data_IF_121058145332
#
_entry.id   IF_121058145332
#
_cell.length_a   1.000
_cell.length_b   1.000
_cell.length_c   1.000
_cell.angle_alpha   90.00
_cell.angle_beta   90.00
_cell.angle_gamma   90.00
#
_symmetry.space_group_name_H-M   'P 1'
#
loop_
_entity.id
_entity.type
_entity.pdbx_description
1 polymer ?
#
# COMPACT_ATOMS: atom_id res chain seq x y z
N UNK A 1 -3.55 -28.73 -1.92
CA UNK A 1 -3.06 -28.29 -0.44
C UNK A 1 -3.23 -27.10 0.18
N UNK A 2 -4.35 -27.13 0.96
CA UNK A 2 -5.54 -26.09 1.66
C UNK A 2 -4.54 -24.65 2.25
N UNK A 3 -5.08 -23.82 1.81
CA UNK A 3 -4.46 -22.69 2.27
C UNK A 3 -4.98 -22.10 3.53
N UNK A 4 -5.21 -23.16 4.60
CA UNK A 4 -5.81 -22.47 5.65
C UNK A 4 -4.71 -22.33 6.57
N UNK A 5 -4.03 -21.11 6.51
CA UNK A 5 -3.37 -20.51 7.87
C UNK A 5 -3.43 -21.16 9.23
N UNK A 6 -2.53 -21.61 10.28
CA UNK A 6 -2.90 -22.33 11.27
C UNK A 6 -3.47 -20.44 12.16
N UNK A 7 -4.53 -21.11 13.10
CA UNK A 7 -5.07 -20.30 14.08
C UNK A 7 -4.12 -19.27 14.46
N UNK A 8 -3.07 -19.40 15.03
CA UNK A 8 -1.67 -18.70 15.42
C UNK A 8 -1.67 -17.26 14.71
N UNK A 9 -2.51 -16.57 13.96
CA UNK A 9 -2.55 -15.70 13.32
C UNK A 9 -3.47 -14.62 12.71
N UNK A 10 -4.21 -14.00 14.54
CA UNK A 10 -5.05 -13.10 14.57
C UNK A 10 -5.31 -11.75 13.32
N UNK A 11 -4.75 -11.23 12.98
CA UNK A 11 -4.27 -10.20 11.76
C UNK A 11 -4.70 -10.82 10.38
N UNK A 12 -4.76 -12.28 10.36
CA UNK A 12 -4.68 -12.94 8.69
C UNK A 12 -5.72 -12.58 8.46
N UNK A 13 -5.93 -12.79 6.66
CA UNK A 13 -7.33 -13.03 6.37
C UNK A 13 -8.31 -13.97 6.25
N UNK A 14 -9.58 -13.91 6.90
CA UNK A 14 -10.46 -14.85 6.76
C UNK A 14 -10.63 -15.45 5.40
N UNK A 15 -11.24 -16.53 5.52
CA UNK A 15 -11.31 -17.50 4.27
C UNK A 15 -12.67 -16.72 3.17
N UNK A 16 -13.29 -16.11 4.01
CA UNK A 16 -14.38 -14.69 2.79
C UNK A 16 -13.78 -13.98 2.50
N UNK A 17 -12.48 -13.16 3.43
CA UNK A 17 -11.97 -12.31 2.78
C UNK A 17 -10.66 -12.36 1.49
N UNK A 18 -10.34 -13.51 1.82
CA UNK A 18 -9.56 -13.90 0.84
C UNK A 18 -10.17 -14.07 -0.18
N UNK A 19 -11.36 -14.97 0.06
CA UNK A 19 -12.29 -15.10 -1.27
C UNK A 19 -12.66 -13.74 -2.61
N UNK A 20 -12.69 -12.67 -1.69
CA UNK A 20 -13.11 -11.34 -2.80
C UNK A 20 -11.87 -10.92 -2.98
N UNK A 21 -10.71 -10.93 -2.20
CA UNK A 21 -9.72 -10.42 -2.63
C UNK A 21 -8.39 -11.40 -3.75
N UNK A 22 -8.73 -12.59 -3.45
CA UNK A 22 -8.26 -13.43 -4.63
C UNK A 22 -9.05 -13.45 -6.11
N UNK A 23 -10.54 -13.48 -6.12
CA UNK A 23 -11.39 -12.99 -7.44
C UNK A 23 -10.82 -11.46 -8.17
N UNK A 24 -9.84 -10.24 -7.50
CA UNK A 24 -9.35 -9.44 -8.29
C UNK A 24 -7.79 -9.66 -8.30
N UNK A 25 -7.17 -11.14 -8.18
CA UNK A 25 -5.64 -11.24 -8.18
C UNK A 25 -5.63 -11.69 -9.81
N UNK A 26 -4.42 -11.31 -9.79
CA UNK A 26 -3.59 -11.99 -11.47
C UNK A 26 -3.62 -13.24 -11.24
N UNK A 27 -4.28 -14.07 -12.30
CA UNK A 27 -4.60 -15.82 -12.52
C UNK A 27 -2.73 -16.25 -12.44
N UNK A 28 -3.06 -17.66 -12.14
CA UNK A 28 -1.32 -18.07 -11.97
C UNK A 28 -0.39 -17.92 -13.70
N UNK A 29 0.53 -17.75 -13.25
CA UNK A 29 1.42 -17.76 -14.27
C UNK A 29 1.09 -19.00 -15.13
N UNK A 30 1.09 -19.07 -16.67
CA UNK A 30 0.95 -20.34 -17.59
C UNK A 30 2.36 -20.94 -17.56
N UNK A 31 3.67 -20.15 -17.17
CA UNK A 31 4.83 -20.36 -17.38
C UNK A 31 5.91 -20.49 -16.36
N UNK A 32 6.88 -20.81 -16.14
CA UNK A 32 8.23 -20.59 -15.37
C UNK A 32 7.98 -21.01 -14.27
N UNK A 33 8.91 -21.44 -13.39
CA UNK A 33 8.98 -22.17 -12.01
C UNK A 33 7.33 -21.95 -11.22
N UNK A 34 6.78 -23.06 -10.60
CA UNK A 34 5.74 -22.58 -9.71
C UNK A 34 6.15 -22.00 -8.41
N UNK A 35 5.20 -21.31 -8.15
CA UNK A 35 5.60 -20.68 -6.64
C UNK A 35 5.68 -22.13 -5.55
N UNK A 36 6.77 -21.62 -4.90
CA UNK A 36 6.57 -22.80 -3.62
C UNK A 36 5.60 -21.90 -2.17
N UNK A 37 5.16 -21.04 -2.43
CA UNK A 37 4.16 -20.46 -1.54
C UNK A 37 3.24 -19.95 -2.26
N UNK A 38 1.61 -20.03 -1.64
CA UNK A 38 0.31 -19.17 -1.95
C UNK A 38 0.52 -17.78 -1.89
N UNK A 39 -0.15 -16.94 -2.54
CA UNK A 39 -0.57 -15.81 -2.70
C UNK A 39 -0.73 -15.66 -1.42
N UNK A 40 -1.79 -16.39 -0.88
CA UNK A 40 -2.41 -16.02 0.69
C UNK A 40 -1.40 -15.92 1.44
N UNK A 41 -0.43 -16.98 1.64
CA UNK A 41 0.93 -16.89 2.46
C UNK A 41 1.22 -15.35 2.58
N UNK A 42 1.88 -15.04 1.68
CA UNK A 42 3.01 -14.07 0.97
C UNK A 42 1.82 -12.40 1.09
N UNK A 43 0.38 -12.49 0.92
CA UNK A 43 -0.05 -11.29 1.49
C UNK A 43 -0.47 -11.54 2.54
N UNK A 44 -0.43 -12.34 3.39
CA UNK A 44 -0.65 -11.86 5.36
C UNK A 44 0.40 -12.07 5.46
N UNK A 45 1.91 -12.47 4.71
CA UNK A 45 3.21 -11.56 5.61
C UNK A 45 3.42 -9.97 5.16
N UNK A 46 3.03 -9.74 4.00
CA UNK A 46 2.70 -8.11 3.56
C UNK A 46 2.58 -8.10 4.69
N UNK A 47 0.76 -8.04 4.92
CA UNK A 47 0.06 -7.68 6.08
C UNK A 47 0.70 -7.57 7.56
N UNK A 48 0.95 -8.35 7.58
CA UNK A 48 1.89 -8.69 8.58
C UNK A 48 2.48 -7.68 9.36
N UNK A 49 4.28 -7.47 8.34
CA UNK A 49 5.07 -6.60 7.79
C UNK A 49 4.64 -5.35 8.43
N UNK A 50 3.35 -4.88 7.28
CA UNK A 50 3.26 -3.38 7.11
C UNK A 50 2.08 -2.96 8.72
N UNK A 51 1.50 -4.00 9.43
CA UNK A 51 1.08 -3.28 10.18
C UNK A 51 2.11 -3.61 11.87
N UNK A 52 3.02 -4.68 11.69
CA UNK A 52 3.78 -4.25 13.25
C UNK A 52 5.39 -3.05 13.05
N UNK A 53 5.47 -2.84 11.31
CA UNK A 53 6.52 -2.27 11.27
C UNK A 53 7.68 -2.80 11.08
N UNK A 54 7.60 -4.01 11.70
CA UNK A 54 8.93 -5.07 11.78
C UNK A 54 9.75 -5.16 10.31
N UNK A 55 11.12 -5.24 10.71
CA UNK A 55 12.08 -5.42 9.43
C UNK A 55 11.79 -6.42 9.01
N UNK A 56 11.46 -6.15 7.36
CA UNK A 56 11.67 -7.47 6.01
C UNK A 56 12.58 -8.75 6.51
N UNK A 57 12.97 -9.05 7.55
CA UNK A 57 14.29 -10.25 7.86
C UNK A 57 13.47 -11.20 8.62
N UNK A 58 12.50 -10.00 9.62
CA UNK A 58 11.65 -10.58 10.54
C UNK A 58 10.50 -10.64 10.41
N UNK A 59 9.92 -10.84 9.06
CA UNK A 59 8.87 -11.24 9.16
C UNK A 59 8.72 -13.07 9.13
N UNK A 60 7.55 -13.87 9.61
CA UNK A 60 7.70 -15.10 10.29
C UNK A 60 7.54 -15.60 9.20
N UNK A 61 8.27 -16.82 9.32
CA UNK A 61 8.73 -18.04 8.35
C UNK A 61 7.35 -18.56 7.65
N UNK A 62 6.40 -18.80 8.34
CA UNK A 62 5.13 -19.17 8.46
C UNK A 62 4.48 -18.79 6.93
N UNK A 63 5.01 -17.51 6.95
CA UNK A 63 4.33 -16.63 5.23
C UNK A 63 5.17 -17.29 4.12
N UNK A 64 6.31 -17.84 4.63
CA UNK A 64 7.50 -18.09 3.70
C UNK A 64 8.42 -16.81 3.97
N UNK A 65 9.63 -17.15 3.27
CA UNK A 65 10.92 -16.71 3.01
C UNK A 65 10.70 -15.13 3.45
N UNK A 66 11.16 -14.22 4.35
CA UNK A 66 11.58 -12.92 3.75
C UNK A 66 11.65 -12.28 2.40
N UNK A 67 12.74 -13.27 1.40
CA UNK A 67 12.83 -12.23 0.07
C UNK A 67 11.98 -12.29 -0.47
N UNK A 68 10.65 -13.86 -0.59
CA UNK A 68 9.59 -14.38 -1.48
C UNK A 68 8.22 -12.83 -0.78
N UNK A 69 8.16 -12.73 0.55
CA UNK A 69 7.64 -11.75 1.09
C UNK A 69 7.73 -10.31 0.43
N UNK A 70 8.69 -9.94 0.22
CA UNK A 70 9.26 -8.89 -0.13
C UNK A 70 9.27 -8.56 -1.70
N UNK A 71 9.93 -9.76 -2.48
CA UNK A 71 9.97 -9.76 -3.33
C UNK A 71 8.85 -9.29 -4.52
N UNK A 72 7.47 -10.07 -3.72
CA UNK A 72 6.03 -10.31 -3.80
C UNK A 72 5.85 -8.36 -4.16
N UNK A 73 6.06 -8.02 -2.58
CA UNK A 73 5.40 -6.56 -2.10
C UNK A 73 6.16 -5.48 -3.26
N UNK A 74 7.62 -5.94 -3.82
CA UNK A 74 8.03 -4.87 -4.46
C UNK A 74 7.46 -4.46 -6.32
N UNK A 75 7.64 -6.54 -6.48
CA UNK A 75 6.59 -6.81 -8.02
C UNK A 75 5.59 -6.06 -7.91
N UNK A 76 4.82 -6.40 -7.33
CA UNK A 76 3.59 -5.47 -7.16
C UNK A 76 3.51 -3.85 -7.27
N UNK A 77 3.98 -3.50 -6.43
CA UNK A 77 4.71 -1.50 -6.22
C UNK A 77 5.10 -1.59 -7.49
N UNK A 78 5.86 -1.85 -8.42
CA UNK A 78 6.40 -1.56 -9.76
C UNK A 78 5.20 -1.48 -10.29
N UNK A 79 4.51 -2.61 -10.23
CA UNK A 79 3.50 -2.45 -11.09
C UNK A 79 2.33 -2.25 -11.24
N UNK A 80 2.39 -1.32 -10.27
CA UNK A 80 1.05 -0.92 -9.20
C UNK A 80 -0.45 -1.11 -8.48
N UNK A 81 -0.25 -2.24 -8.49
CA UNK A 81 -0.87 -3.38 -8.64
C UNK A 81 -1.83 -3.54 -7.33
N UNK A 82 -1.17 -2.60 -6.09
CA UNK A 82 -1.37 -2.68 -4.88
C UNK A 82 -2.96 -1.50 -5.34
N UNK A 83 -2.59 -0.54 -5.86
CA UNK A 83 -3.43 0.88 -6.67
C UNK A 83 -4.16 0.10 -7.44
N UNK A 84 -4.47 -0.23 -8.14
CA UNK A 84 -5.24 -1.19 -8.51
C UNK A 84 -5.81 -2.23 -7.79
N UNK A 85 -5.41 -2.80 -7.13
CA UNK A 85 -6.36 -3.56 -5.89
C UNK A 85 -7.44 -3.26 -5.11
N UNK A 86 -6.89 -1.84 -4.37
CA UNK A 86 -7.46 -0.90 -3.56
C UNK A 86 -8.93 -0.34 -4.26
N UNK A 87 -8.36 0.12 -5.92
CA UNK A 87 -9.18 0.57 -6.49
C UNK A 87 -10.67 -0.62 -6.67
N UNK A 88 -10.23 -1.93 -7.05
CA UNK A 88 -11.03 -3.00 -7.26
C UNK A 88 -12.18 -3.20 -6.13
N UNK A 89 -11.39 -2.95 -4.99
CA UNK A 89 -12.09 -3.23 -3.67
C UNK A 89 -12.87 -2.05 -3.49
N UNK A 90 -12.76 -0.59 -4.03
CA UNK A 90 -13.71 -0.08 -4.11
C UNK A 90 -14.65 -0.35 -4.42
N UNK A 91 -14.76 -0.44 -5.70
CA UNK A 91 -15.69 -0.82 -6.90
C UNK A 91 -16.10 -1.85 -6.23
N UNK A 92 -16.18 -3.05 -5.71
CA UNK A 92 -16.54 -4.08 -5.08
C UNK A 92 -17.61 -3.58 -4.15
N UNK A 93 -17.37 -2.55 -3.30
CA UNK A 93 -17.79 -2.17 -1.64
C UNK A 93 -19.18 -1.08 -2.33
N UNK A 94 -18.79 -0.40 -3.33
CA UNK A 94 -19.72 0.51 -3.96
C UNK A 94 -21.10 -0.35 -4.51
N UNK A 95 -20.77 -1.53 -5.29
CA UNK A 95 -21.62 -2.36 -5.99
C UNK A 95 -22.76 -2.58 -5.46
N UNK A 96 -22.25 -3.37 -3.88
CA UNK A 96 -22.80 -4.07 -2.66
C UNK A 96 -23.25 -3.21 -1.51
N UNK A 97 -23.19 -1.59 -2.24
CA UNK A 97 -23.95 -0.28 -0.99
C UNK A 97 -23.30 0.14 0.06
N UNK A 98 -21.71 -0.70 0.11
CA UNK A 98 -20.80 -0.43 1.76
C UNK A 98 -20.06 1.33 1.71
N UNK A 99 -20.46 1.81 0.49
CA UNK A 99 -19.58 2.94 0.30
C UNK A 99 -20.69 4.46 0.76
N UNK A 100 -20.44 5.31 1.75
CA UNK A 100 -20.97 6.09 2.45
C UNK A 100 -20.50 7.46 1.66
N UNK A 101 -21.40 8.46 1.36
CA UNK A 101 -20.50 9.36 0.21
C UNK A 101 -20.37 10.74 1.07
N UNK A 102 -20.48 10.22 2.94
CA UNK A 102 -20.32 11.80 4.20
C UNK A 102 -18.53 11.11 3.78
N UNK A 103 -18.11 11.92 3.00
CA UNK A 103 -16.57 12.06 3.09
C UNK A 103 -16.00 13.15 4.21
N UNK A 104 -14.70 12.30 5.13
CA UNK A 104 -13.65 13.47 5.69
C UNK A 104 -12.79 13.55 5.20
N UNK A 105 -11.94 14.53 5.05
CA UNK A 105 -10.63 14.54 4.18
C UNK A 105 -9.87 15.55 5.38
N UNK A 106 -8.66 14.61 5.85
CA UNK A 106 -7.62 15.15 7.01
C UNK A 106 -6.37 15.15 6.08
N UNK A 107 -4.99 15.72 6.83
CA UNK A 107 -3.56 15.42 6.55
C UNK A 107 -3.03 15.09 7.98
N UNK A 108 -1.91 14.04 7.43
CA UNK A 108 -0.57 13.63 8.79
C UNK A 108 0.68 14.35 8.50
N UNK A 109 1.37 14.66 9.14
CA UNK A 109 2.81 14.83 8.97
C UNK A 109 3.11 13.60 9.15
N UNK A 110 3.75 12.58 8.46
CA UNK A 110 4.90 11.84 8.89
C UNK A 110 6.86 12.27 9.07
N UNK A 111 7.59 12.00 9.78
CA UNK A 111 9.14 12.45 10.12
C UNK A 111 9.71 11.02 8.70
N UNK A 112 10.48 11.52 8.06
CA UNK A 112 11.23 10.58 6.97
C UNK A 112 11.99 9.72 8.29
N UNK A 113 12.54 8.67 8.08
CA UNK A 113 13.47 7.88 8.92
C UNK A 113 14.69 8.57 8.60
N UNK A 114 15.79 8.49 9.57
CA UNK A 114 17.45 9.30 9.28
C UNK A 114 17.49 9.43 8.53
N UNK A 115 17.74 7.94 7.67
CA UNK A 115 18.31 7.94 6.45
C UNK A 115 17.81 7.92 5.54
N UNK A 116 16.55 8.58 5.58
CA UNK A 116 16.44 8.86 3.88
C UNK A 116 17.05 10.29 3.95
N UNK A 117 17.47 11.02 4.91
CA UNK A 117 18.60 12.28 4.23
C UNK A 117 19.82 12.01 3.17
N UNK A 118 19.78 10.45 2.75
CA UNK A 118 21.07 10.05 2.38
C UNK A 118 20.58 9.73 1.05
N UNK A 119 18.91 9.93 0.67
CA UNK A 119 18.70 9.61 -1.23
C UNK A 119 19.64 10.04 -2.34
N UNK A 120 19.91 9.60 -3.37
CA UNK A 120 20.78 10.23 -4.38
C UNK A 120 20.03 11.41 -5.01
N UNK A 121 21.22 12.45 -5.36
CA UNK A 121 20.29 13.43 -6.03
C UNK A 121 20.09 13.72 -7.53
N UNK A 122 20.30 12.38 -7.83
CA UNK A 122 20.37 12.04 -9.54
C UNK A 122 19.32 10.60 -9.32
N UNK A 123 17.80 11.24 -9.01
CA UNK A 123 17.03 9.64 -9.23
C UNK A 123 17.02 9.19 -10.35
N UNK A 124 17.59 9.26 -12.18
CA UNK A 124 17.71 8.98 -13.12
C UNK A 124 18.78 8.02 -12.78
N UNK A 125 19.97 8.18 -11.99
CA UNK A 125 20.74 7.40 -11.88
C UNK A 125 20.90 6.18 -10.97
N UNK A 126 19.79 5.76 -10.47
CA UNK A 126 19.11 5.39 -9.75
C UNK A 126 19.49 3.71 -10.68
N UNK A 127 19.63 2.37 -9.52
CA UNK A 127 19.57 0.84 -10.47
C UNK A 127 17.66 0.87 -10.75
N UNK A 128 16.84 0.97 -9.86
CA UNK A 128 15.36 1.02 -9.78
C UNK A 128 14.97 2.72 -10.29
N UNK A 129 14.98 3.87 -11.44
CA UNK A 129 14.45 4.89 -10.91
C UNK A 129 13.21 4.88 -10.75
N UNK A 130 12.81 6.13 -10.28
CA UNK A 130 11.40 6.27 -9.89
C UNK A 130 10.05 6.43 -10.78
N UNK A 131 9.06 5.59 -11.12
CA UNK A 131 8.02 5.73 -11.94
C UNK A 131 6.95 6.32 -11.60
N UNK A 132 6.51 7.63 -12.25
CA UNK A 132 5.14 8.36 -11.36
C UNK A 132 5.53 8.90 -10.28
N UNK A 133 6.25 8.86 -9.47
CA UNK A 133 6.81 9.20 -8.28
C UNK A 133 7.58 10.70 -8.20
N UNK A 134 6.68 11.90 -7.65
CA UNK A 134 7.73 13.06 -7.80
C UNK A 134 8.86 13.41 -7.28
N UNK A 135 9.90 14.57 -8.06
CA UNK A 135 11.33 14.54 -7.95
C UNK A 135 11.57 14.36 -6.77
N UNK A 136 11.06 14.79 -5.65
CA UNK A 136 11.56 15.10 -4.38
C UNK A 136 10.65 13.98 -3.94
N UNK A 137 10.22 12.98 -4.15
CA UNK A 137 9.84 11.42 -3.12
C UNK A 137 8.79 11.71 -2.57
N UNK A 138 8.20 13.13 -2.58
CA UNK A 138 7.08 13.74 -1.49
C UNK A 138 7.67 14.00 -0.45
N UNK A 139 9.19 14.38 -0.39
CA UNK A 139 10.26 14.54 0.87
C UNK A 139 10.08 16.18 0.78
N UNK A 140 9.89 16.40 2.27
CA UNK A 140 10.20 18.20 2.40
C UNK A 140 10.76 18.26 3.96
N UNK A 141 11.45 19.34 3.10
CA UNK A 141 12.25 20.17 4.58
C UNK A 141 10.93 20.94 5.79
N UNK A 142 10.78 20.49 7.38
CA UNK A 142 9.99 21.44 7.89
C UNK A 142 10.84 21.45 8.94
N UNK A 143 10.16 22.33 10.31
CA UNK A 143 10.59 22.60 11.40
C UNK A 143 11.32 21.29 12.04
N UNK A 144 10.49 20.40 11.64
CA UNK A 144 10.97 18.74 12.57
C UNK A 144 11.86 17.92 11.40
N UNK A 145 12.68 18.72 10.55
CA UNK A 145 13.54 17.73 9.50
C UNK A 145 12.67 17.51 8.15
N UNK A 146 13.07 16.32 7.84
CA UNK A 146 13.20 16.26 6.26
C UNK A 146 11.54 15.16 7.06
N UNK A 147 10.30 15.31 6.78
CA UNK A 147 8.98 14.97 6.39
C UNK A 147 8.16 14.99 5.26
N UNK A 148 6.79 13.77 5.23
CA UNK A 148 5.98 14.13 4.38
C UNK A 148 4.62 13.88 4.91
N UNK A 149 3.69 14.30 4.12
CA UNK A 149 2.63 14.79 4.25
C UNK A 149 1.70 13.64 3.64
N UNK A 150 1.13 13.32 4.10
CA UNK A 150 -0.29 11.64 3.78
C UNK A 150 -1.89 12.51 3.88
N UNK A 151 -2.38 13.23 2.53
CA UNK A 151 -3.77 13.82 2.64
C UNK A 151 -4.50 12.79 2.23
N UNK A 152 -5.86 12.38 3.59
CA UNK A 152 -6.40 11.78 2.64
C UNK A 152 -7.78 12.02 2.95
N UNK A 153 -8.69 11.03 1.77
CA UNK A 153 -10.10 11.63 2.13
C UNK A 153 -10.84 9.91 2.43
N UNK A 154 -11.29 9.88 3.49
CA UNK A 154 -11.92 8.65 3.82
C UNK A 154 -13.49 8.96 4.10
N UNK A 155 -14.31 7.95 3.66
CA UNK A 155 -15.94 7.58 4.00
C UNK A 155 -16.38 7.18 5.41
N UNK A 156 -17.26 7.86 5.72
CA UNK A 156 -18.06 6.97 6.89
C UNK A 156 -18.14 5.95 7.71
N UNK A 157 -17.63 4.45 6.96
CA UNK A 157 -17.67 3.50 6.86
C UNK A 157 -15.98 3.25 7.07
N UNK A 158 -15.01 4.23 7.23
CA UNK A 158 -13.54 4.08 6.91
C UNK A 158 -12.48 3.67 6.13
N UNK A 159 -13.31 3.17 4.57
CA UNK A 159 -12.86 2.95 3.56
C UNK A 159 -11.89 4.33 2.88
N UNK A 160 -10.86 4.39 2.69
CA UNK A 160 -10.37 5.41 1.79
C UNK A 160 -10.46 5.68 0.21
N UNK A 161 -10.66 6.68 0.10
CA UNK A 161 -11.46 6.94 -1.23
C UNK A 161 -10.77 8.04 -1.90
N UNK A 162 -9.68 8.86 -1.55
CA UNK A 162 -8.47 9.43 -2.79
C UNK A 162 -7.40 9.43 -1.29
N UNK A 163 -6.01 9.19 -2.17
CA UNK A 163 -4.86 9.63 -1.32
C UNK A 163 -3.93 10.23 -2.02
N UNK A 164 -3.36 11.44 -1.33
CA UNK A 164 -2.08 12.41 -2.13
C UNK A 164 -1.03 12.60 -1.34
N UNK A 165 0.08 12.15 -1.70
CA UNK A 165 0.92 12.38 -0.90
C UNK A 165 1.80 13.88 -1.31
N UNK A 166 2.53 14.78 -0.32
CA UNK A 166 2.94 15.99 -0.57
C UNK A 166 4.28 16.28 0.17
N UNK A 167 5.70 17.11 -0.20
CA UNK A 167 6.23 16.98 0.90
C UNK A 167 6.01 18.00 1.50
N UNK A 168 6.59 17.80 3.06
CA UNK A 168 6.16 18.15 4.58
C UNK A 168 6.10 19.35 4.78
N UNK A 169 6.78 20.43 3.70
CA UNK A 169 6.17 22.01 3.87
C UNK A 169 5.14 22.54 2.96
N UNK A 170 4.40 21.63 2.33
CA UNK A 170 3.55 21.90 1.93
C UNK A 170 2.48 22.24 2.46
N UNK A 171 1.62 23.47 2.09
CA UNK A 171 0.33 24.01 2.50
C UNK A 171 -0.74 23.01 2.76
N UNK A 172 -1.85 22.50 3.43
CA UNK A 172 -3.00 21.47 3.29
C UNK A 172 -3.69 22.10 2.88
N UNK A 173 -4.38 23.61 2.80
CA UNK A 173 -5.12 24.17 2.34
C UNK A 173 -5.24 23.99 0.71
N UNK A 174 -4.25 24.12 -0.22
CA UNK A 174 -4.16 23.98 -1.17
C UNK A 174 -4.44 22.07 -1.88
N UNK A 175 -4.01 21.75 -1.43
CA UNK A 175 -3.80 20.50 -1.56
C UNK A 175 -5.44 19.53 -1.25
N UNK A 176 -6.42 20.32 0.17
CA UNK A 176 -7.79 19.76 -0.05
C UNK A 176 -8.34 19.65 -1.66
N UNK A 177 -8.41 20.96 -2.28
CA UNK A 177 -9.09 20.41 -4.06
C UNK A 177 -8.30 19.54 -4.53
N UNK A 178 -7.19 19.29 -4.47
CA UNK A 178 -7.09 18.10 -5.18
C UNK A 178 -7.49 16.75 -4.91
N UNK A 179 -7.11 16.77 -3.69
CA UNK A 179 -7.72 15.80 -3.00
C UNK A 179 -9.36 15.27 -3.24
N UNK A 180 -10.45 16.07 -2.57
CA UNK A 180 -11.38 16.20 -3.42
C UNK A 180 -11.84 15.56 -4.92
N UNK A 181 -11.04 16.09 -6.07
CA UNK A 181 -11.41 15.92 -7.16
C UNK A 181 -10.27 14.48 -7.77
N UNK A 182 -9.99 13.53 -6.73
CA UNK A 182 -9.02 12.86 -7.19
C UNK A 182 -10.61 11.47 -6.21
N UNK A 183 -11.45 12.15 -5.07
CA UNK A 183 -12.65 11.70 -4.74
C UNK A 183 -13.50 10.38 -5.62
N UNK A 184 -13.56 9.13 -6.19
CA UNK A 184 -14.31 7.89 -7.07
C UNK A 184 -14.23 7.08 -7.05
N UNK A 185 -15.59 6.70 -6.71
CA UNK A 185 -15.08 4.82 -7.35
C UNK A 185 -15.19 4.43 -8.31
N UNK A 186 -14.48 4.18 -9.59
CA UNK A 186 -14.47 4.10 -10.59
C UNK A 186 -15.39 2.91 -11.26
#
# INVERSE_FOLDING_TARGET
MDGTLPAGARHDLTDEQWLILAALLPGRPRTGRPRRWTLRQLIDGIRFRTRTGCPWRDVPERYGTWQCVYGLFRAWQLAGRWAGIETALQAVADEVGLIDWTVSVDSTVNRAHQHAAGARRHPEQQTEPPVGEPADHALGRSRGGLTTKVHLAVEAGRKPLATLLTPGQAADSPQFTVVLGRIRVP
#
